data_IF_219651074906
#
_entry.id   IF_219651074906
#
_cell.length_a   1.000
_cell.length_b   1.000
_cell.length_c   1.000
_cell.angle_alpha   90.00
_cell.angle_beta   90.00
_cell.angle_gamma   90.00
#
_symmetry.space_group_name_H-M   'P 1'
#
loop_
_entity.id
_entity.type
_entity.pdbx_description
1 polymer ?
#
# COMPACT_ATOMS: atom_id res chain seq x y z
N UNK A 1 -42.77 8.10 -1.74
CA UNK A 1 -43.51 6.95 -2.68
C UNK A 1 -43.10 6.35 -3.45
N UNK A 2 -41.96 6.55 -4.02
CA UNK A 2 -41.20 5.34 -5.30
C UNK A 2 -40.24 4.59 -4.55
N UNK A 3 -39.61 4.99 -3.84
CA UNK A 3 -38.40 4.16 -2.97
C UNK A 3 -39.04 3.01 -1.89
N UNK A 4 -40.43 3.38 -1.53
CA UNK A 4 -41.10 2.40 -0.92
C UNK A 4 -41.32 1.02 -1.80
N UNK A 5 -42.34 1.75 -2.95
CA UNK A 5 -43.01 0.69 -4.19
C UNK A 5 -41.21 -0.11 -4.23
N UNK A 6 -39.86 0.24 -4.81
CA UNK A 6 -39.00 -0.38 -4.91
C UNK A 6 -38.66 -1.24 -3.64
N UNK A 7 -38.40 -1.10 -2.49
CA UNK A 7 -38.38 -1.72 -1.67
C UNK A 7 -39.32 -2.70 -1.46
N UNK A 8 -40.72 -2.67 -1.70
CA UNK A 8 -42.35 -3.70 -1.55
C UNK A 8 -41.70 -4.70 -3.16
N UNK A 9 -41.16 -4.28 -4.43
CA UNK A 9 -41.30 -4.83 -5.51
C UNK A 9 -39.79 -5.73 -5.53
N UNK A 10 -38.53 -5.10 -4.36
CA UNK A 10 -37.51 -6.00 -4.56
C UNK A 10 -38.35 -7.21 -3.21
N UNK A 11 -39.13 -6.73 -2.66
CA UNK A 11 -39.08 -8.33 -1.13
C UNK A 11 -40.01 -9.04 -2.19
N UNK A 12 -41.01 -9.28 -2.77
CA UNK A 12 -41.65 -9.85 -3.99
C UNK A 12 -40.63 -10.32 -4.25
N UNK A 13 -39.32 -9.91 -5.21
CA UNK A 13 -38.65 -10.77 -5.84
C UNK A 13 -37.85 -11.94 -5.02
N UNK A 14 -37.63 -11.73 -3.64
CA UNK A 14 -36.89 -12.34 -2.78
C UNK A 14 -37.86 -13.63 -2.47
N UNK A 15 -38.97 -13.34 -2.15
CA UNK A 15 -39.70 -14.23 -2.16
C UNK A 15 -39.87 -15.14 -3.28
N UNK A 16 -39.75 -14.81 -4.26
CA UNK A 16 -40.13 -15.64 -5.49
C UNK A 16 -38.65 -16.54 -5.55
N UNK A 17 -37.37 -16.08 -5.92
CA UNK A 17 -36.35 -16.47 -5.23
C UNK A 17 -36.08 -17.36 -4.55
N UNK A 18 -36.94 -17.16 -3.41
CA UNK A 18 -37.04 -18.66 -2.46
C UNK A 18 -38.01 -19.70 -2.43
N UNK A 19 -39.13 -19.29 -3.41
CA UNK A 19 -39.97 -20.45 -3.68
C UNK A 19 -38.78 -21.28 -5.34
N UNK A 20 -38.17 -20.62 -5.94
CA UNK A 20 -37.36 -21.39 -6.76
C UNK A 20 -36.75 -22.08 -6.30
N UNK A 21 -35.34 -21.79 -4.80
CA UNK A 21 -34.83 -22.49 -3.99
C UNK A 21 -35.89 -23.95 -2.93
N UNK A 22 -36.75 -23.91 -3.28
CA UNK A 22 -37.63 -25.11 -3.10
C UNK A 22 -37.73 -26.24 -3.84
N UNK A 23 -37.14 -27.15 -2.95
CA UNK A 23 -37.63 -28.99 -3.77
C UNK A 23 -38.59 -29.25 -3.40
N UNK A 24 -39.01 -30.27 -3.71
CA UNK A 24 -40.48 -31.21 -3.73
C UNK A 24 -40.04 -32.12 -4.48
N UNK A 25 -41.19 -33.44 -4.34
CA UNK A 25 -41.26 -34.59 -5.03
C UNK A 25 -41.00 -34.88 -6.16
N UNK A 26 -41.54 -33.75 -7.15
CA UNK A 26 -41.35 -33.36 -8.01
C UNK A 26 -39.64 -32.41 -8.95
N UNK A 27 -39.21 -32.26 -7.95
CA UNK A 27 -38.16 -31.40 -7.98
C UNK A 27 -37.46 -31.34 -7.04
N UNK A 28 -36.05 -32.15 -7.41
CA UNK A 28 -35.04 -32.93 -6.63
C UNK A 28 -33.58 -32.24 -6.39
N UNK A 29 -33.79 -30.67 -6.95
CA UNK A 29 -32.90 -29.85 -7.08
C UNK A 29 -33.92 -28.65 -6.89
N UNK A 30 -32.78 -27.74 -6.26
CA UNK A 30 -33.48 -26.43 -6.12
C UNK A 30 -32.73 -25.72 -7.98
N UNK A 31 -33.55 -24.74 -8.18
CA UNK A 31 -33.67 -24.27 -9.48
C UNK A 31 -33.04 -22.83 -8.72
N UNK A 32 -31.37 -23.15 -8.67
CA UNK A 32 -30.75 -22.01 -8.62
C UNK A 32 -30.60 -20.41 -9.38
N UNK A 33 -30.47 -21.30 -10.85
CA UNK A 33 -30.39 -20.03 -11.96
C UNK A 33 -31.29 -18.84 -11.72
N UNK A 34 -32.69 -19.27 -12.07
CA UNK A 34 -33.75 -18.33 -11.13
C UNK A 34 -33.99 -17.79 -10.29
N UNK A 35 -33.18 -18.50 -9.14
CA UNK A 35 -33.21 -17.64 -7.65
C UNK A 35 -32.17 -16.79 -8.14
N UNK A 36 -31.02 -16.77 -8.57
CA UNK A 36 -29.60 -15.61 -8.85
C UNK A 36 -30.49 -14.90 -9.27
N UNK A 37 -31.16 -15.20 -10.06
CA UNK A 37 -31.46 -13.77 -11.39
C UNK A 37 -32.61 -13.46 -10.43
N UNK A 38 -33.60 -13.53 -10.02
CA UNK A 38 -34.34 -12.78 -8.78
C UNK A 38 -33.97 -12.18 -7.72
N UNK A 39 -32.86 -12.49 -7.15
CA UNK A 39 -31.76 -11.89 -6.14
C UNK A 39 -31.38 -11.30 -6.74
N UNK A 40 -30.91 -10.83 -8.03
CA UNK A 40 -29.68 -9.76 -9.07
C UNK A 40 -31.34 -8.65 -9.34
N UNK A 41 -32.23 -8.98 -9.62
CA UNK A 41 -33.27 -7.83 -9.71
C UNK A 41 -33.75 -7.07 -8.81
N UNK A 42 -33.71 -7.77 -7.39
CA UNK A 42 -34.00 -7.28 -6.24
C UNK A 42 -32.98 -6.44 -5.42
N UNK A 43 -31.63 -7.04 -5.64
CA UNK A 43 -30.60 -5.81 -5.52
C UNK A 43 -30.86 -4.63 -6.76
N UNK A 44 -31.12 -4.98 -7.44
CA UNK A 44 -31.22 -3.52 -8.22
C UNK A 44 -32.94 -2.52 -7.81
N UNK A 45 -33.81 -2.97 -7.45
CA UNK A 45 -34.93 -2.50 -6.69
C UNK A 45 -34.40 -1.60 -5.55
N UNK A 46 -33.49 -2.53 -4.40
CA UNK A 46 -33.12 -2.20 -3.15
C UNK A 46 -32.16 -0.84 -3.69
N UNK A 47 -30.82 -0.93 -4.53
CA UNK A 47 -30.26 0.01 -4.81
C UNK A 47 -30.76 1.50 -5.42
N UNK A 48 -31.60 1.22 -6.17
CA UNK A 48 -32.79 2.30 -6.28
C UNK A 48 -33.32 2.95 -5.20
N UNK A 49 -33.81 2.48 -4.25
CA UNK A 49 -34.08 2.76 -3.07
C UNK A 49 -33.42 2.91 -1.93
N UNK A 50 -31.74 3.28 -2.46
CA UNK A 50 -31.06 3.36 -1.74
C UNK A 50 -30.94 2.33 -0.46
N UNK A 51 -31.74 0.97 -0.55
CA UNK A 51 -30.83 0.83 1.07
C UNK A 51 -30.04 -0.62 0.36
N UNK A 52 -29.17 0.21 0.38
CA UNK A 52 -27.65 -0.26 0.70
C UNK A 52 -26.91 -1.84 1.49
N UNK A 53 -28.14 -2.13 2.39
CA UNK A 53 -27.82 -3.72 3.06
C UNK A 53 -28.30 -4.49 2.13
N UNK A 54 -29.77 -4.10 2.48
CA UNK A 54 -30.63 -5.27 1.18
C UNK A 54 -30.16 -5.22 -0.31
N UNK A 55 -29.90 -4.59 -0.78
CA UNK A 55 -28.52 -4.87 -1.70
C UNK A 55 -27.41 -5.67 -1.73
N UNK A 56 -26.66 -5.65 -0.99
CA UNK A 56 -24.86 -6.40 -0.64
C UNK A 56 -25.72 -7.58 -0.21
N UNK A 57 -26.92 -7.88 0.46
CA UNK A 57 -27.37 -9.30 0.97
C UNK A 57 -28.05 -10.00 -0.52
N UNK A 58 -28.75 -9.35 -1.00
CA UNK A 58 -29.01 -9.80 -2.19
C UNK A 58 -28.18 -10.16 -3.52
N UNK A 59 -27.32 -9.51 -3.68
CA UNK A 59 -25.81 -9.60 -4.41
C UNK A 59 -25.05 -10.50 -4.12
N UNK A 60 -24.75 -10.91 -2.81
CA UNK A 60 -23.82 -11.99 -2.37
C UNK A 60 -25.02 -13.22 -2.21
N UNK A 61 -26.23 -13.55 -1.86
CA UNK A 61 -27.16 -14.68 -2.51
C UNK A 61 -27.06 -14.58 -3.66
N UNK A 62 -27.18 -14.05 -4.61
CA UNK A 62 -26.84 -14.22 -6.22
C UNK A 62 -25.52 -14.60 -6.35
N UNK A 63 -24.46 -14.16 -5.95
CA UNK A 63 -23.21 -14.60 -6.44
C UNK A 63 -22.82 -16.06 -5.90
N UNK A 64 -23.82 -16.48 -4.68
CA UNK A 64 -23.58 -18.14 -4.23
C UNK A 64 -24.33 -18.96 -5.00
N UNK A 65 -25.52 -18.51 -5.59
CA UNK A 65 -26.63 -19.48 -6.42
C UNK A 65 -26.23 -18.96 -7.73
N UNK A 66 -25.29 -18.12 -8.15
CA UNK A 66 -24.88 -18.47 -9.83
C UNK A 66 -23.72 -19.39 -9.63
N UNK A 67 -22.71 -19.74 -8.50
CA UNK A 67 -21.55 -20.28 -8.05
C UNK A 67 -22.15 -21.60 -8.13
N UNK A 68 -23.29 -21.73 -7.38
CA UNK A 68 -24.14 -23.54 -7.13
C UNK A 68 -24.13 -23.88 -8.49
N UNK A 69 -24.53 -22.81 -9.55
CA UNK A 69 -25.17 -23.20 -10.76
C UNK A 69 -23.84 -23.42 -11.75
N UNK A 70 -22.47 -23.03 -11.24
CA UNK A 70 -21.47 -23.01 -12.32
C UNK A 70 -21.14 -22.15 -12.67
N UNK A 71 -22.15 -21.32 -13.07
CA UNK A 71 -22.41 -19.68 -13.65
C UNK A 71 -21.24 -18.65 -12.64
N UNK A 72 -19.76 -18.90 -12.74
CA UNK A 72 -18.40 -18.50 -12.18
C UNK A 72 -18.70 -16.64 -12.92
N UNK A 73 -19.02 -16.33 -14.36
CA UNK A 73 -19.21 -15.23 -14.79
C UNK A 73 -19.80 -14.34 -14.05
N UNK A 74 -21.13 -15.10 -14.00
CA UNK A 74 -22.51 -13.99 -13.36
C UNK A 74 -22.06 -14.11 -11.51
N UNK A 75 -21.28 -14.75 -11.05
CA UNK A 75 -21.39 -14.86 -9.95
C UNK A 75 -19.68 -14.21 -9.59
N UNK A 76 -19.22 -13.97 -10.02
CA UNK A 76 -18.29 -12.76 -9.87
C UNK A 76 -18.65 -11.35 -10.77
N UNK A 77 -19.75 -11.05 -11.31
CA UNK A 77 -19.83 -9.65 -11.70
C UNK A 77 -21.41 -9.38 -10.25
N UNK A 78 -21.45 -10.42 -9.80
CA UNK A 78 -22.44 -10.19 -8.63
C UNK A 78 -21.49 -9.45 -6.90
N UNK A 79 -20.21 -10.39 -7.50
CA UNK A 79 -19.27 -9.74 -6.36
C UNK A 79 -18.62 -8.19 -6.69
N UNK A 80 -18.44 -7.70 -7.75
CA UNK A 80 -17.72 -6.70 -8.39
C UNK A 80 -19.08 -5.70 -8.05
N UNK A 81 -20.14 -6.17 -8.01
CA UNK A 81 -21.34 -4.74 -7.99
C UNK A 81 -21.40 -4.84 -6.56
N UNK A 82 -21.31 -5.93 -5.90
CA UNK A 82 -21.44 -5.58 -3.99
C UNK A 82 -20.09 -4.98 -3.78
N UNK A 83 -18.71 -4.66 -4.18
CA UNK A 83 -17.95 -4.22 -4.01
C UNK A 83 -18.15 -2.67 -3.94
N UNK A 84 -18.77 -2.06 -4.94
CA UNK A 84 -19.64 -1.08 -5.39
C UNK A 84 -20.56 -0.36 -3.88
N UNK A 85 -21.41 -1.31 -4.18
CA UNK A 85 -22.35 -1.03 -2.69
C UNK A 85 -22.04 -1.27 -0.73
N UNK A 86 -20.24 -1.87 -0.97
CA UNK A 86 -20.08 -1.79 0.47
C UNK A 86 -19.34 -0.26 0.45
N UNK A 87 -18.46 0.00 -0.58
CA UNK A 87 -18.07 1.49 -0.96
C UNK A 87 -19.06 2.85 -0.32
N UNK A 88 -20.22 2.94 -1.07
CA UNK A 88 -21.55 3.22 -0.61
C UNK A 88 -22.08 3.76 0.34
N UNK A 89 -21.65 2.12 1.34
CA UNK A 89 -22.09 2.31 2.86
C UNK A 89 -20.85 2.41 3.84
N UNK A 90 -19.77 2.71 2.80
CA UNK A 90 -18.20 2.79 4.03
C UNK A 90 -17.62 1.74 4.70
N UNK A 91 -18.44 0.94 4.28
CA UNK A 91 -18.19 -0.69 4.55
C UNK A 91 -17.03 -1.24 3.56
N UNK A 92 -15.85 -0.90 4.01
CA UNK A 92 -14.52 -1.73 3.38
C UNK A 92 -14.27 -2.87 3.98
N UNK A 93 -14.58 -3.44 5.16
CA UNK A 93 -13.96 -4.62 5.34
C UNK A 93 -13.75 -6.19 4.76
N UNK A 94 -14.80 -6.34 3.96
CA UNK A 94 -14.63 -7.32 3.29
C UNK A 94 -14.59 -7.32 1.54
N UNK A 95 -14.23 -6.16 0.82
CA UNK A 95 -14.19 -5.97 0.07
C UNK A 95 -12.89 -6.62 -0.96
N UNK A 96 -11.76 -6.62 -0.31
CA UNK A 96 -10.52 -7.05 -0.55
C UNK A 96 -10.91 -8.32 -1.07
N UNK A 97 -11.59 -9.57 -0.13
CA UNK A 97 -12.13 -10.90 -0.52
C UNK A 97 -12.99 -10.93 -1.50
N UNK A 98 -13.66 -10.32 -1.63
CA UNK A 98 -15.16 -10.33 -2.63
C UNK A 98 -14.16 -9.74 -3.86
N UNK A 99 -12.86 -8.93 -3.81
CA UNK A 99 -12.21 -8.51 -5.53
C UNK A 99 -11.37 -9.84 -6.07
N UNK A 100 -10.45 -10.45 -4.90
CA UNK A 100 -9.61 -11.40 -5.45
C UNK A 100 -10.53 -12.48 -5.54
N UNK A 101 -11.59 -13.44 -4.89
CA UNK A 101 -12.71 -14.26 -5.64
C UNK A 101 -13.37 -13.85 -6.98
N UNK A 102 -13.85 -12.49 -6.99
CA UNK A 102 -14.16 -12.20 -8.41
C UNK A 102 -13.32 -12.36 -9.18
N UNK A 103 -11.75 -11.94 -8.96
CA UNK A 103 -10.57 -11.72 -10.10
C UNK A 103 -10.18 -13.10 -10.62
N UNK A 104 -10.16 -14.33 -9.06
CA UNK A 104 -10.18 -15.71 -9.88
C UNK A 104 -11.59 -16.33 -10.60
N UNK A 105 -12.44 -15.89 -10.25
CA UNK A 105 -14.03 -16.42 -11.10
C UNK A 105 -13.92 -15.96 -12.78
N UNK A 106 -13.20 -14.38 -12.86
CA UNK A 106 -13.19 -14.10 -13.93
C UNK A 106 -12.18 -15.16 -14.66
N UNK A 107 -11.01 -15.06 -14.06
CA UNK A 107 -9.85 -15.78 -14.83
C UNK A 107 -10.28 -17.18 -15.16
N UNK A 108 -10.54 -18.00 -14.15
CA UNK A 108 -11.16 -19.58 -14.56
C UNK A 108 -12.18 -19.34 -15.68
N UNK A 109 -12.69 -18.48 -16.26
CA UNK A 109 -13.72 -18.26 -17.31
C UNK A 109 -13.34 -17.42 -18.70
N UNK A 110 -11.69 -17.44 -18.72
CA UNK A 110 -10.86 -16.78 -19.91
C UNK A 110 -11.34 -15.31 -19.79
N UNK A 111 -11.70 -14.60 -18.78
CA UNK A 111 -11.89 -12.71 -18.77
C UNK A 111 -10.90 -12.41 -17.96
N UNK A 112 -9.39 -12.09 -17.80
CA UNK A 112 -8.87 -11.63 -17.50
C UNK A 112 -8.91 -10.42 -16.97
N UNK A 113 -9.33 -9.28 -18.32
CA UNK A 113 -9.07 -7.76 -18.44
C UNK A 113 -10.51 -7.62 -17.35
N UNK A 114 -11.90 -8.46 -17.43
CA UNK A 114 -12.28 -7.92 -15.69
C UNK A 114 -11.62 -8.41 -14.30
N UNK A 115 -11.19 -9.65 -14.45
CA UNK A 115 -10.00 -9.59 -13.38
C UNK A 115 -9.78 -8.29 -12.55
N UNK A 116 -8.91 -8.41 -13.56
CA UNK A 116 -7.91 -6.33 -13.24
C UNK A 116 -8.68 -5.44 -13.02
N UNK A 117 -9.71 -5.12 -13.98
CA UNK A 117 -10.49 -3.87 -13.70
C UNK A 117 -11.03 -4.21 -12.04
N UNK A 118 -11.78 -5.13 -11.57
CA UNK A 118 -11.94 -5.63 -10.78
C UNK A 118 -11.24 -5.03 -9.69
N UNK A 119 -9.72 -5.76 -9.91
CA UNK A 119 -9.11 -5.61 -8.65
C UNK A 119 -8.34 -3.98 -8.63
N UNK A 120 -8.40 -3.45 -9.88
CA UNK A 120 -7.88 -2.04 -9.92
C UNK A 120 -8.82 -1.31 -9.11
N UNK A 121 -10.06 -1.28 -9.35
CA UNK A 121 -10.84 -0.69 -8.97
C UNK A 121 -11.38 -0.75 -7.36
N UNK A 122 -11.17 -2.12 -7.01
CA UNK A 122 -11.22 -2.29 -5.14
C UNK A 122 -9.87 -1.56 -4.79
N UNK A 123 -8.69 -1.80 -5.72
CA UNK A 123 -7.54 -1.02 -5.25
C UNK A 123 -7.73 0.13 -4.71
N UNK A 124 -8.09 0.80 -5.92
CA UNK A 124 -8.15 2.43 -5.71
C UNK A 124 -9.27 2.97 -4.31
N UNK A 125 -10.02 2.49 -4.18
CA UNK A 125 -11.03 2.18 -3.00
C UNK A 125 -10.63 2.12 -1.96
N UNK A 126 -9.54 0.83 -1.40
CA UNK A 126 -8.32 0.56 -0.02
C UNK A 126 -7.75 1.55 -0.18
N UNK A 127 -7.00 2.45 -0.43
CA UNK A 127 -5.44 2.97 -0.95
C UNK A 127 -5.36 4.37 0.07
N UNK A 128 -6.85 4.78 0.41
CA UNK A 128 -6.45 5.72 1.45
C UNK A 128 -6.33 5.29 3.13
N UNK A 129 -7.36 4.06 2.95
CA UNK A 129 -7.65 3.37 4.73
C UNK A 129 -7.09 2.43 4.80
N UNK A 130 -6.90 1.18 3.70
CA UNK A 130 -5.81 -0.07 3.89
C UNK A 130 -4.99 0.03 2.75
N UNK A 131 -3.76 1.00 2.74
CA UNK A 131 -3.03 1.26 1.48
C UNK A 131 -2.15 -0.58 1.43
N UNK A 132 -2.06 -1.44 2.31
CA UNK A 132 -1.13 -2.73 2.20
C UNK A 132 -2.15 -3.82 1.31
N UNK A 133 -3.51 -3.72 1.85
CA UNK A 133 -4.61 -4.23 0.50
C UNK A 133 -4.56 -3.51 -0.78
N UNK A 134 -4.64 -2.74 -0.52
CA UNK A 134 -4.61 -2.02 -2.00
C UNK A 134 -2.90 -2.46 -2.86
N UNK A 135 -1.97 -2.76 -2.15
CA UNK A 135 -0.97 -2.52 -2.64
C UNK A 135 -0.99 -4.17 -3.34
N UNK A 136 -1.69 -4.96 -2.85
CA UNK A 136 -1.60 -6.64 -2.62
C UNK A 136 -2.57 -6.46 -4.40
N UNK A 137 -3.98 -6.00 -4.53
CA UNK A 137 -4.57 -5.98 -5.43
C UNK A 137 -3.45 -5.57 -6.66
N UNK A 138 -3.10 -4.40 -6.38
CA UNK A 138 -2.17 -3.90 -7.55
C UNK A 138 -0.98 -5.22 -8.47
N UNK A 139 -0.50 -5.49 -6.83
CA UNK A 139 0.17 -6.79 -7.48
C UNK A 139 0.11 -8.12 -8.37
N UNK A 140 -1.55 -8.23 -7.93
CA UNK A 140 -2.29 -9.70 -8.73
C UNK A 140 -2.84 -8.56 -10.01
N UNK A 141 -2.82 -7.54 -10.20
CA UNK A 141 -3.23 -6.80 -11.22
C UNK A 141 -2.30 -6.72 -12.36
N UNK A 142 -0.83 -6.30 -11.77
CA UNK A 142 0.27 -6.15 -12.65
C UNK A 142 0.92 -8.18 -13.19
N UNK A 143 0.88 -8.81 -12.04
CA UNK A 143 0.98 -10.03 -12.73
C UNK A 143 -0.09 -10.93 -13.88
N UNK A 144 -1.53 -10.69 -13.46
CA UNK A 144 -2.06 -10.87 -14.67
C UNK A 144 -2.35 -10.27 -16.11
N UNK A 145 -1.86 -9.16 -16.03
CA UNK A 145 -1.34 -7.89 -17.13
C UNK A 145 -0.01 -8.37 -17.85
N UNK A 146 0.79 -8.35 -16.61
CA UNK A 146 2.19 -9.63 -17.71
C UNK A 146 1.86 -10.68 -18.12
N UNK A 147 1.19 -11.91 -17.79
CA UNK A 147 0.53 -12.90 -18.14
C UNK A 147 -0.08 -12.75 -19.78
N UNK A 148 -0.76 -11.57 -19.82
CA UNK A 148 -1.28 -11.34 -20.98
C UNK A 148 -0.40 -10.37 -22.20
N UNK A 149 0.86 -10.63 -22.15
CA UNK A 149 1.79 -9.79 -22.06
C UNK A 149 1.46 -8.25 -22.99
N UNK A 150 0.51 -7.60 -21.48
CA UNK A 150 0.03 -6.14 -21.54
C UNK A 150 0.76 -5.63 -20.71
N UNK A 151 2.28 -5.96 -21.37
CA UNK A 151 3.52 -5.01 -20.43
C UNK A 151 3.43 -3.72 -19.96
N UNK A 152 2.43 -2.84 -20.63
CA UNK A 152 2.30 -1.40 -20.44
C UNK A 152 1.45 -1.61 -19.13
N UNK A 153 0.09 -1.79 -19.03
CA UNK A 153 -0.31 -2.32 -18.09
C UNK A 153 0.18 -2.67 -16.79
N UNK A 154 0.94 -4.01 -17.06
CA UNK A 154 2.17 -4.76 -15.70
C UNK A 154 2.87 -3.37 -15.24
N UNK A 155 3.49 -2.52 -16.35
CA UNK A 155 4.07 -0.90 -15.26
C UNK A 155 3.30 -0.55 -14.82
N UNK A 156 2.40 -0.07 -15.60
CA UNK A 156 1.32 1.02 -14.89
C UNK A 156 1.26 0.51 -13.07
N UNK A 157 0.64 -0.78 -13.08
CA UNK A 157 0.28 -1.09 -11.47
C UNK A 157 1.53 -1.64 -10.96
N UNK A 158 2.68 -1.82 -11.69
CA UNK A 158 3.99 -1.99 -11.03
C UNK A 158 4.54 -0.66 -10.26
N UNK A 159 4.03 0.64 -11.10
CA UNK A 159 4.00 1.79 -10.92
C UNK A 159 3.57 2.81 -9.26
N UNK A 160 1.92 1.63 -9.26
CA UNK A 160 1.38 1.82 -8.36
C UNK A 160 2.19 1.34 -6.93
N UNK A 161 2.29 -0.14 -7.07
CA UNK A 161 3.26 -0.53 -5.79
C UNK A 161 4.18 -0.10 -5.57
N UNK A 162 5.20 0.53 -6.43
CA UNK A 162 6.44 1.14 -6.18
C UNK A 162 5.82 2.28 -4.90
N UNK A 163 4.89 3.31 -5.44
CA UNK A 163 4.37 4.79 -4.61
C UNK A 163 3.56 4.36 -3.49
N UNK A 164 3.31 3.10 -3.67
CA UNK A 164 2.71 2.49 -1.95
C UNK A 164 3.68 1.83 -0.89
N UNK A 165 5.19 1.38 -1.67
CA UNK A 165 5.65 1.08 -0.77
C UNK A 165 6.79 2.28 -0.10
N UNK A 166 6.52 3.84 -1.26
CA UNK A 166 7.78 4.76 -0.28
C UNK A 166 6.41 5.42 0.34
N UNK A 167 5.18 5.34 0.19
CA UNK A 167 4.34 6.12 1.42
C UNK A 167 4.15 5.46 2.49
N UNK A 168 4.78 3.74 2.18
CA UNK A 168 4.59 3.07 3.95
C UNK A 168 6.26 2.82 4.46
N UNK A 169 6.52 3.42 3.72
CA UNK A 169 8.48 3.73 4.09
C UNK A 169 9.20 2.23 4.23
N UNK A 170 8.73 1.44 2.92
CA UNK A 170 9.43 0.54 3.00
C UNK A 170 9.85 0.61 1.40
N UNK A 171 11.02 0.90 2.12
CA UNK A 171 12.02 1.78 0.89
C UNK A 171 12.90 0.60 0.07
N UNK A 172 12.97 -0.26 0.21
CA UNK A 172 13.71 -1.89 -0.23
C UNK A 172 12.69 -2.53 -1.10
N UNK A 173 11.42 -2.43 -0.58
CA UNK A 173 10.66 -3.07 -1.58
C UNK A 173 10.14 -1.98 -2.91
N UNK A 174 10.13 -0.68 -2.20
CA UNK A 174 9.89 0.69 -3.30
C UNK A 174 11.40 0.21 -4.31
N UNK A 175 12.66 0.16 -3.87
CA UNK A 175 13.53 0.28 -5.13
C UNK A 175 13.27 -0.83 -5.97
N UNK A 176 13.03 -2.09 -5.53
CA UNK A 176 13.00 -3.04 -6.30
C UNK A 176 11.86 -3.61 -6.96
N UNK A 177 10.57 -2.74 -6.47
CA UNK A 177 9.52 -2.08 -7.38
C UNK A 177 9.91 -1.38 -8.60
N UNK A 178 10.47 -0.44 -8.27
CA UNK A 178 10.95 0.84 -9.48
C UNK A 178 12.04 -0.02 -10.47
N UNK A 179 12.68 -0.83 -10.35
CA UNK A 179 14.13 -1.35 -10.22
C UNK A 179 13.04 -2.44 -12.22
N UNK A 180 12.49 -3.42 -11.21
CA UNK A 180 11.11 -3.68 -12.56
C UNK A 180 10.45 -3.23 -13.16
N UNK A 181 9.69 -1.47 -12.61
CA UNK A 181 8.98 -0.84 -13.75
C UNK A 181 10.12 -0.52 -15.03
N UNK A 182 11.23 -0.06 -14.45
CA UNK A 182 12.22 0.28 -15.23
C UNK A 182 12.76 -0.72 -16.50
N UNK A 183 12.96 -1.73 -15.95
CA UNK A 183 12.59 -3.36 -16.54
C UNK A 183 11.63 -3.27 -17.76
N UNK A 184 10.10 -3.35 -17.50
CA UNK A 184 8.97 -3.29 -17.91
C UNK A 184 9.28 -2.06 -19.04
N UNK A 185 9.47 -0.96 -19.05
CA UNK A 185 10.03 0.27 -19.55
C UNK A 185 11.12 0.30 -21.01
N UNK A 186 11.96 -0.53 -20.14
CA UNK A 186 13.06 -0.68 -21.05
C UNK A 186 12.71 -1.36 -22.30
N UNK A 187 11.81 -2.56 -21.93
CA UNK A 187 11.44 -3.44 -22.98
C UNK A 187 10.67 -2.80 -24.00
N UNK A 188 9.70 -1.69 -23.83
CA UNK A 188 9.13 -0.79 -25.33
C UNK A 188 9.75 0.36 -25.37
N UNK A 189 11.11 0.58 -25.12
CA UNK A 189 11.90 1.28 -25.42
C UNK A 189 11.39 3.39 -24.57
N UNK A 190 10.90 3.01 -23.82
CA UNK A 190 10.10 4.38 -22.99
C UNK A 190 11.05 5.23 -22.28
N UNK A 191 12.06 5.86 -23.21
CA UNK A 191 13.28 6.31 -22.72
C UNK A 191 12.93 7.25 -21.19
N UNK A 192 12.03 8.06 -21.84
CA UNK A 192 11.46 9.18 -20.62
C UNK A 192 10.53 8.85 -19.46
N UNK A 193 10.13 7.65 -19.87
CA UNK A 193 9.89 7.33 -18.18
C UNK A 193 10.79 6.48 -17.56
N UNK A 194 11.62 6.17 -18.27
CA UNK A 194 12.82 5.43 -17.08
C UNK A 194 13.69 6.70 -16.79
N UNK A 195 14.09 7.36 -16.86
CA UNK A 195 14.48 9.04 -17.04
C UNK A 195 14.05 9.48 -15.48
N UNK A 196 12.37 9.65 -15.36
CA UNK A 196 12.06 9.54 -14.03
C UNK A 196 12.28 8.85 -13.20
N UNK A 197 11.63 7.52 -13.44
CA UNK A 197 11.92 6.59 -12.44
C UNK A 197 13.39 6.13 -12.02
N UNK A 198 14.71 6.60 -13.09
CA UNK A 198 16.00 6.69 -12.06
C UNK A 198 15.96 7.91 -11.22
N UNK A 199 14.99 9.14 -11.32
CA UNK A 199 14.92 9.63 -10.76
C UNK A 199 14.48 9.45 -9.18
N UNK A 200 13.22 9.17 -9.29
CA UNK A 200 12.82 8.13 -8.11
C UNK A 200 13.34 7.05 -7.17
N UNK A 201 14.42 6.45 -8.25
CA UNK A 201 15.25 5.19 -7.29
C UNK A 201 16.43 5.75 -6.94
N UNK A 202 16.88 7.06 -7.26
CA UNK A 202 17.92 7.70 -6.29
C UNK A 202 17.68 8.37 -5.28
N UNK A 203 16.28 8.86 -5.58
CA UNK A 203 15.49 9.56 -4.03
C UNK A 203 15.37 8.64 -2.91
N UNK A 204 14.64 7.16 -3.46
CA UNK A 204 14.21 6.09 -2.45
C UNK A 204 15.65 5.40 -1.99
N UNK A 205 16.85 5.16 -2.73
CA UNK A 205 18.33 4.80 -2.27
C UNK A 205 18.64 5.81 -1.54
N UNK A 206 18.76 6.98 -1.21
CA UNK A 206 19.20 8.22 -0.09
C UNK A 206 18.12 7.97 1.23
N UNK A 207 16.50 7.97 0.85
CA UNK A 207 16.26 7.75 1.78
C UNK A 207 16.23 6.37 2.71
N UNK A 208 17.11 5.13 2.20
CA UNK A 208 17.49 4.48 2.49
C UNK A 208 18.74 4.62 3.69
N UNK A 209 19.45 5.82 3.22
CA UNK A 209 20.85 6.04 3.72
C UNK A 209 22.21 5.11 2.69
N UNK A 210 21.73 4.73 1.80
CA UNK A 210 22.53 4.02 0.96
C UNK A 210 22.94 4.81 -0.55
N UNK A 211 23.89 5.71 -0.20
CA UNK A 211 24.53 6.91 -1.24
C UNK A 211 25.40 5.51 -1.95
N UNK A 212 26.32 4.45 -2.49
CA UNK A 212 26.67 3.85 -2.86
C UNK A 212 25.89 3.45 -4.00
N UNK A 213 24.73 2.73 -3.47
CA UNK A 213 23.45 2.27 -4.08
C UNK A 213 23.15 3.32 -5.14
N UNK A 214 22.09 4.47 -4.26
CA UNK A 214 22.43 6.04 -5.36
C UNK A 214 23.12 6.04 -6.87
N UNK A 215 24.14 6.34 -6.26
CA UNK A 215 25.29 6.45 -7.19
C UNK A 215 24.92 5.20 -8.05
N UNK A 216 25.00 4.30 -7.97
CA UNK A 216 25.17 2.79 -8.61
C UNK A 216 23.79 3.33 -9.77
N UNK A 217 22.99 3.02 -9.08
CA UNK A 217 21.22 3.42 -9.92
C UNK A 217 21.58 4.46 -10.61
N UNK A 218 22.19 5.74 -10.62
CA UNK A 218 22.71 7.46 -11.57
C UNK A 218 23.67 6.25 -12.64
N UNK A 219 24.48 5.30 -12.08
CA UNK A 219 25.46 5.20 -12.68
C UNK A 219 25.47 4.29 -14.46
N UNK A 220 24.24 3.46 -14.08
CA UNK A 220 23.43 2.46 -14.91
C UNK A 220 22.32 3.28 -15.67
N UNK A 221 21.56 3.89 -15.16
CA UNK A 221 20.48 4.59 -16.06
C UNK A 221 20.52 6.24 -15.96
N UNK A 222 21.47 6.32 -15.96
CA UNK A 222 21.43 8.21 -16.27
C UNK A 222 21.24 8.42 -17.25
N UNK A 223 21.62 7.69 -18.31
CA UNK A 223 21.91 8.33 -19.41
C UNK A 223 20.73 8.22 -20.15
N UNK A 224 19.49 7.66 -19.46
CA UNK A 224 17.73 7.94 -19.75
C UNK A 224 17.37 9.47 -19.50
N UNK A 225 18.02 10.17 -18.11
CA UNK A 225 17.90 11.47 -17.99
C UNK A 225 17.78 12.42 -19.08
N UNK A 226 17.59 13.57 -19.11
CA UNK A 226 17.31 14.52 -19.36
C UNK A 226 19.02 15.37 -19.06
N UNK A 227 20.08 16.41 -19.59
CA UNK A 227 21.15 17.05 -19.40
C UNK A 227 20.48 18.07 -18.14
N UNK A 228 19.63 18.33 -17.92
CA UNK A 228 19.48 19.11 -16.65
C UNK A 228 18.90 18.42 -15.33
N UNK A 229 18.24 17.10 -15.85
CA UNK A 229 18.27 16.21 -14.58
C UNK A 229 19.57 15.50 -14.11
N UNK A 230 20.21 15.49 -15.07
CA UNK A 230 21.74 14.38 -15.24
C UNK A 230 22.56 15.40 -14.11
N UNK A 231 22.74 16.99 -14.68
CA UNK A 231 23.45 17.58 -13.83
C UNK A 231 22.63 17.78 -12.04
N UNK A 232 21.69 18.35 -12.04
CA UNK A 232 20.63 17.92 -10.73
C UNK A 232 21.39 16.73 -9.86
N UNK A 233 20.91 16.10 -10.31
CA UNK A 233 21.50 14.44 -9.77
C UNK A 233 22.60 14.37 -9.50
N UNK A 234 23.82 14.70 -10.05
CA UNK A 234 25.17 14.74 -9.97
C UNK A 234 25.36 15.74 -8.71
N UNK A 235 24.94 16.86 -8.62
CA UNK A 235 24.96 17.60 -7.68
C UNK A 235 24.27 17.29 -6.11
N UNK A 236 23.69 16.49 -6.58
CA UNK A 236 22.82 15.51 -5.39
C UNK A 236 23.83 14.60 -4.71
N UNK A 237 24.20 14.12 -5.27
CA UNK A 237 25.14 13.19 -4.89
C UNK A 237 26.36 13.50 -4.47
N UNK A 238 26.71 14.25 -5.33
CA UNK A 238 28.05 14.81 -4.73
C UNK A 238 27.90 15.95 -3.52
N UNK A 239 26.71 16.45 -2.94
CA UNK A 239 26.34 17.58 -1.93
C UNK A 239 25.90 16.05 -1.04
N UNK A 240 25.61 14.87 -0.78
CA UNK A 240 25.85 13.26 0.10
C UNK A 240 27.01 13.66 0.47
N UNK A 241 27.90 13.07 -0.50
CA UNK A 241 29.47 12.37 -0.56
C UNK A 241 30.26 13.48 0.46
N UNK A 242 29.70 14.60 0.11
CA UNK A 242 30.61 15.89 0.77
C UNK A 242 30.10 16.77 1.75
N UNK A 243 28.44 16.11 2.14
CA UNK A 243 28.11 16.73 3.61
C UNK A 243 27.61 17.81 3.52
N UNK A 244 27.45 18.36 2.26
CA UNK A 244 26.77 19.92 1.55
C UNK A 244 25.27 19.87 2.22
N UNK A 245 25.03 20.20 2.93
CA UNK A 245 23.66 20.78 3.28
C UNK A 245 23.25 21.83 2.41
N UNK A 246 23.92 22.61 1.85
CA UNK A 246 22.67 23.70 1.54
C UNK A 246 22.57 23.43 -0.62
N UNK A 247 23.84 22.82 -0.68
CA UNK A 247 23.60 22.09 -2.19
C UNK A 247 22.25 20.77 -2.37
N UNK A 248 22.56 20.10 -1.20
CA UNK A 248 21.53 19.21 -1.30
C UNK A 248 20.18 20.01 -0.91
N UNK A 249 19.77 20.81 -0.27
CA UNK A 249 18.62 21.40 -0.33
C UNK A 249 18.17 22.33 -1.78
N UNK A 250 19.48 22.85 -2.20
CA UNK A 250 18.94 23.50 -3.58
C UNK A 250 18.79 22.16 -4.91
N UNK A 251 19.28 21.40 -4.67
CA UNK A 251 18.94 19.98 -5.60
C UNK A 251 17.73 19.17 -5.29
N UNK A 252 17.12 18.91 -4.09
CA UNK A 252 16.04 18.71 -3.96
C UNK A 252 14.50 19.58 -4.04
N UNK A 253 15.32 21.15 -3.91
CA UNK A 253 14.46 21.59 -4.40
C UNK A 253 13.52 22.18 -6.01
N UNK A 254 14.82 21.81 -6.66
CA UNK A 254 14.33 21.97 -8.19
C UNK A 254 12.60 21.39 -8.70
N UNK A 255 12.29 21.72 -9.92
CA UNK A 255 10.90 21.71 -10.67
C UNK A 255 10.83 20.28 -10.63
N UNK A 256 11.88 19.79 -11.65
CA UNK A 256 11.59 18.54 -12.37
C UNK A 256 10.90 17.27 -10.83
N UNK A 257 12.10 17.56 -9.82
CA UNK A 257 11.72 16.65 -8.73
C UNK A 257 10.80 17.23 -7.80
N UNK A 258 10.08 18.67 -7.94
CA UNK A 258 8.91 18.82 -7.25
C UNK A 258 7.93 18.48 -8.06
N UNK A 259 7.73 18.40 -9.19
CA UNK A 259 6.87 17.73 -9.86
C UNK A 259 6.82 16.20 -10.51
N UNK A 260 7.24 15.74 -9.68
CA UNK A 260 7.19 14.29 -9.85
C UNK A 260 6.17 13.65 -9.04
N UNK A 261 5.63 12.50 -9.15
CA UNK A 261 4.10 12.18 -8.18
C UNK A 261 4.40 12.22 -6.96
N UNK A 262 3.45 12.52 -6.17
CA UNK A 262 2.74 13.10 -4.57
C UNK A 262 4.03 12.88 -3.82
N UNK A 263 4.37 11.19 -4.26
CA UNK A 263 4.49 10.10 -2.94
C UNK A 263 6.28 10.23 -3.30
N UNK A 264 7.01 10.53 -4.40
CA UNK A 264 8.12 11.00 -4.37
C UNK A 264 8.60 12.26 -3.89
N UNK A 265 7.98 13.55 -4.44
CA UNK A 265 7.85 14.41 -4.23
C UNK A 265 7.66 14.81 -2.60
N UNK A 266 7.11 14.12 -1.49
CA UNK A 266 6.93 14.23 -0.27
C UNK A 266 8.14 13.32 -0.06
N UNK A 267 9.19 12.34 -0.08
CA UNK A 267 9.84 11.73 -0.04
C UNK A 267 11.45 12.42 -0.65
N UNK A 268 10.95 13.57 -1.13
CA UNK A 268 12.30 14.17 -1.28
C UNK A 268 12.55 15.61 -0.23
N UNK A 269 10.90 15.92 -0.11
CA UNK A 269 11.07 17.37 0.86
C UNK A 269 11.30 17.12 2.13
N UNK A 270 10.79 15.24 2.81
CA UNK A 270 11.03 14.40 4.42
C UNK A 270 12.50 13.44 4.11
N UNK A 271 13.67 13.85 3.14
CA UNK A 271 14.64 13.20 2.57
C UNK A 271 15.71 13.89 4.00
N UNK A 272 16.44 12.64 5.03
CA UNK A 272 17.77 12.85 5.86
C UNK A 272 18.73 13.99 4.99
N UNK A 273 18.60 15.25 5.11
CA UNK A 273 19.85 16.24 5.06
C UNK A 273 21.30 15.52 5.01
N UNK A 274 22.37 15.68 4.24
CA UNK A 274 23.66 15.30 4.91
C UNK A 274 23.84 15.93 6.25
N UNK A 275 24.55 15.62 7.05
CA UNK A 275 25.10 16.10 8.06
C UNK A 275 26.39 17.02 8.09
N UNK A 276 26.61 18.23 7.39
CA UNK A 276 27.62 19.38 7.16
C UNK A 276 27.79 19.79 8.51
N UNK A 277 28.83 19.96 9.14
CA UNK A 277 29.12 20.40 10.41
C UNK A 277 28.67 21.72 10.87
N UNK A 278 28.17 21.38 11.77
CA UNK A 278 26.95 22.15 12.81
C UNK A 278 27.99 24.00 12.69
N UNK A 279 27.82 24.59 11.41
CA UNK A 279 28.00 25.94 11.77
C UNK A 279 26.65 26.32 12.66
N UNK A 280 27.18 26.71 13.93
CA UNK A 280 26.49 27.80 15.24
C UNK A 280 26.10 28.73 14.43
N UNK A 281 24.69 28.93 14.38
CA UNK A 281 24.32 30.46 13.43
C UNK A 281 24.92 31.19 14.43
N UNK A 282 25.59 31.88 15.00
CA UNK A 282 26.06 32.66 15.74
C UNK A 282 25.28 33.80 15.39
N UNK A 283 24.20 34.22 16.44
CA UNK A 283 23.06 35.23 16.15
C UNK A 283 23.79 36.03 15.68
N UNK A 284 23.46 37.55 15.02
CA UNK A 284 24.08 38.59 14.49
C UNK A 284 23.99 39.45 15.76
N UNK A 285 24.98 39.43 16.29
CA UNK A 285 25.73 41.09 17.37
C UNK A 285 25.27 42.21 16.70
N UNK A 286 24.21 42.09 17.49
CA UNK A 286 23.34 43.87 17.46
C UNK A 286 24.60 44.66 17.39
N UNK A 287 24.96 45.35 16.95
CA UNK A 287 25.92 46.50 17.22
C UNK A 287 25.27 47.72 17.02
N UNK A 288 25.24 48.28 18.48
CA UNK A 288 24.33 49.39 19.25
C UNK A 288 23.77 49.14 19.94
N UNK A 289 23.53 48.54 21.97
CA UNK A 289 22.94 48.75 22.40
C UNK A 289 23.86 49.47 23.70
N UNK A 290 24.17 50.70 23.34
CA UNK A 290 24.67 50.89 24.46
C UNK A 290 24.15 51.55 25.91
N UNK A 291 24.83 51.85 26.92
CA UNK A 291 24.10 51.97 28.64
C UNK A 291 22.48 51.20 28.76
N UNK A 292 22.44 50.54 29.00
CA UNK A 292 22.32 50.21 30.92
C UNK A 292 23.01 49.22 31.51
N UNK A 293 23.79 49.28 32.28
CA UNK A 293 24.26 48.38 33.63
C UNK A 293 23.77 48.90 34.84
N UNK A 294 23.08 48.23 34.83
CA UNK A 294 22.47 48.36 36.57
C UNK A 294 23.16 46.95 36.94
N UNK A 295 24.52 46.88 37.85
CA UNK A 295 24.97 45.69 38.26
C UNK A 295 23.99 45.50 40.05
N UNK A 296 23.24 43.71 39.62
CA UNK A 296 23.03 43.44 41.51
C UNK A 296 23.98 42.11 41.26
N UNK A 297 24.49 41.71 42.34
CA UNK A 297 25.12 39.98 42.37
C UNK A 297 25.27 40.69 43.88
N UNK A 298 25.30 39.46 45.00
CA UNK A 298 24.62 38.58 44.90
C UNK A 298 24.26 38.41 46.75
N UNK A 299 22.83 37.95 47.34
CA UNK A 299 22.65 37.15 48.50
C UNK A 299 21.50 35.94 48.47
N UNK A 300 21.95 34.81 48.92
CA UNK A 300 21.96 33.73 49.50
C UNK A 300 20.16 33.75 49.56
N UNK A 301 19.71 32.23 48.89
CA UNK A 301 18.58 31.45 49.75
C UNK A 301 18.81 30.20 49.64
N UNK A 302 18.72 29.47 50.65
CA UNK A 302 19.17 27.97 50.73
C UNK A 302 18.41 27.23 49.52
N UNK A 303 18.72 26.41 49.47
CA UNK A 303 18.30 25.46 48.78
C UNK A 303 18.20 23.95 49.84
N UNK A 304 16.48 23.95 50.82
CA UNK A 304 16.25 22.84 51.44
C UNK A 304 15.74 21.45 50.94
N UNK A 305 16.53 20.37 51.08
CA UNK A 305 16.10 19.37 50.85
C UNK A 305 14.85 18.82 51.14
N UNK A 306 13.88 17.92 50.16
CA UNK A 306 12.80 16.80 51.34
C UNK A 306 12.41 15.86 51.09
N UNK A 307 13.08 14.76 51.88
CA UNK A 307 12.74 13.30 52.41
C UNK A 307 11.95 12.73 51.71
N UNK A 308 11.84 11.81 50.87
CA UNK A 308 11.21 10.35 51.08
C UNK A 308 11.67 9.52 50.26
N UNK A 309 12.80 8.71 50.02
CA UNK A 309 12.81 7.50 49.80
C UNK A 309 12.34 6.64 50.96
N UNK A 310 11.59 5.52 50.91
CA UNK A 310 11.81 4.04 51.18
C UNK A 310 11.81 2.92 50.68
N UNK A 311 12.74 2.45 50.11
CA UNK A 311 12.75 1.23 49.66
C UNK A 311 11.90 -0.55 50.37
N UNK A 312 11.64 -1.08 50.17
CA UNK A 312 12.46 -2.41 50.92
C UNK A 312 12.39 -3.58 49.47
N UNK A 313 13.63 -4.08 48.98
CA UNK A 313 14.53 -4.54 49.72
C UNK A 313 14.28 -5.87 50.28
N UNK A 314 15.06 -7.05 49.10
CA UNK A 314 16.01 -8.09 49.45
C UNK A 314 15.70 -9.32 48.19
N UNK A 315 16.69 -9.79 47.61
CA UNK A 315 17.77 -10.50 47.93
C UNK A 315 17.75 -11.81 48.26
N UNK A 316 17.98 -12.93 47.17
CA UNK A 316 19.40 -13.07 46.90
C UNK A 316 19.21 -14.37 46.51
N UNK A 317 19.94 -14.76 45.32
CA UNK A 317 21.10 -15.56 44.91
C UNK A 317 21.77 -16.14 44.12
N UNK A 318 23.00 -16.16 43.57
CA UNK A 318 23.59 -17.07 42.48
C UNK A 318 24.44 -17.99 42.80
N UNK A 319 23.98 -19.05 42.61
CA UNK A 319 25.21 -20.19 42.27
C UNK A 319 25.24 -21.01 41.05
N UNK A 320 26.47 -21.39 40.42
CA UNK A 320 27.21 -22.38 39.55
C UNK A 320 25.94 -23.50 39.01
N UNK A 321 26.39 -23.86 37.44
CA UNK A 321 27.83 -24.34 37.02
C UNK A 321 27.32 -26.01 37.25
N UNK A 322 26.76 -26.70 35.98
CA UNK A 322 27.48 -28.07 35.99
C UNK A 322 26.89 -28.86 34.27
N UNK A 323 28.03 -29.69 33.79
CA UNK A 323 27.71 -30.41 32.58
C UNK A 323 26.36 -30.86 32.93
N UNK A 324 26.28 -31.92 31.95
CA UNK A 324 26.25 -33.09 32.24
C UNK A 324 27.31 -33.69 30.36
N UNK A 325 28.05 -34.67 30.36
CA UNK A 325 29.19 -35.66 29.82
C UNK A 325 28.23 -36.31 28.91
N UNK A 326 28.23 -36.65 27.71
CA UNK A 326 27.97 -37.89 26.85
C UNK A 326 27.64 -39.18 27.49
N UNK A 327 27.23 -39.51 27.13
CA UNK A 327 26.50 -41.14 26.71
C UNK A 327 26.34 -41.48 25.16
N UNK A 328 26.78 -42.16 25.10
CA UNK A 328 27.15 -43.19 23.45
C UNK A 328 25.81 -44.44 24.06
N UNK A 329 25.18 -44.67 22.57
CA UNK A 329 24.77 -46.04 22.13
C UNK A 329 23.75 -46.41 21.91
N UNK A 330 23.65 -46.10 20.25
CA UNK A 330 22.73 -47.23 19.75
C UNK A 330 23.52 -46.97 18.35
N UNK A 331 23.89 -48.29 17.45
CA UNK A 331 24.41 -47.93 16.26
C UNK A 331 23.62 -48.87 15.41
N UNK A 332 23.46 -48.47 14.23
CA UNK A 332 22.57 -49.22 13.31
C UNK A 332 22.10 -48.99 11.98
N UNK A 333 23.08 -48.43 11.07
CA UNK A 333 22.15 -49.05 9.29
C UNK A 333 22.13 -47.92 8.62
N UNK A 334 22.19 -47.42 7.75
CA UNK A 334 22.89 -48.36 6.26
C UNK A 334 22.06 -48.76 4.97
N UNK A 335 22.21 -47.79 4.18
CA UNK A 335 21.94 -48.06 2.75
C UNK A 335 20.37 -48.31 2.48
N UNK A 336 20.06 -47.60 1.24
CA UNK A 336 19.03 -46.97 0.33
C UNK A 336 18.08 -46.18 0.30
#
# INVERSE_FOLDING_TARGET
MAGNKKIEEGLELIKSAEKHLKTSLLKWRPDYESAADDYNKAATCFKNAKSYQQCKDCLLKAAEYHQQNRGLFYAAKALDQCILICKEMGDIRDIYVMAERAAYMFQSQGNPDSAVATLEKTAKILESQVPMEALNLYRHAAEISGIQDNQRASAEYTSKVARIHVKLQQFDEAADAIRREIGLHQAHESIQAVGRLVVALVLVQLARGDIVAAEKAFKEWGNYCDPPEIQNLEMLLQAYDEEDRDNAIRALNDPFIKHMDVEYAILARDLRLPQGNAVVQKKPIVENATDEYKRVRPQNDEYVPTDSYKAGDNNEEASSGHQPEDDDEYSGGGLC
#
